data_IF_413891081561
#
_entry.id   IF_413891081561
#
_cell.length_a   1.000
_cell.length_b   1.000
_cell.length_c   1.000
_cell.angle_alpha   90.00
_cell.angle_beta   90.00
_cell.angle_gamma   90.00
#
_symmetry.space_group_name_H-M   'P 1'
#
loop_
_entity.id
_entity.type
_entity.pdbx_description
1 polymer ?
#
# COMPACT_ATOMS: atom_id res chain seq x y z
N UNK A 1 -35.59 -4.39 32.33
CA UNK A 1 -36.43 -4.75 31.11
C UNK A 1 -35.44 -5.51 29.91
N UNK A 2 -36.02 -6.29 29.59
CA UNK A 2 -35.34 -7.33 28.55
C UNK A 2 -35.43 -6.57 27.44
N UNK A 3 -34.15 -6.25 26.80
CA UNK A 3 -34.29 -5.14 25.29
C UNK A 3 -35.35 -6.57 24.59
N UNK A 4 -35.73 -7.61 24.64
CA UNK A 4 -36.51 -8.18 23.48
C UNK A 4 -37.71 -7.69 24.06
N UNK A 5 -38.16 -7.41 25.13
CA UNK A 5 -39.16 -7.11 25.47
C UNK A 5 -40.08 -5.75 24.82
N UNK A 6 -38.77 -4.48 24.90
CA UNK A 6 -39.33 -3.57 24.43
C UNK A 6 -39.14 -3.04 23.22
N UNK A 7 -38.13 -4.06 22.06
CA UNK A 7 -38.62 -4.18 21.15
C UNK A 7 -39.58 -4.88 20.16
N UNK A 8 -40.19 -5.89 21.68
CA UNK A 8 -41.48 -6.97 21.03
C UNK A 8 -42.65 -5.20 21.24
N UNK A 9 -42.59 -4.48 22.24
CA UNK A 9 -43.47 -3.73 22.80
C UNK A 9 -43.78 -2.32 21.77
N UNK A 10 -42.33 -1.55 21.34
CA UNK A 10 -42.35 -0.92 19.97
C UNK A 10 -42.63 -1.42 18.73
N UNK A 11 -42.60 -3.03 18.45
CA UNK A 11 -42.79 -3.58 17.19
C UNK A 11 -44.73 -4.01 17.38
N UNK A 12 -44.75 -4.19 18.61
CA UNK A 12 -46.11 -4.19 18.83
C UNK A 12 -46.81 -2.72 18.91
N UNK A 13 -46.58 -1.67 18.77
CA UNK A 13 -46.94 -0.58 18.91
C UNK A 13 -47.10 0.00 16.96
N UNK A 14 -45.73 -0.51 16.22
CA UNK A 14 -45.57 -0.16 14.88
C UNK A 14 -46.83 -0.38 14.34
N UNK A 15 -46.75 -2.12 14.61
CA UNK A 15 -47.77 -2.89 14.33
C UNK A 15 -49.34 -2.56 14.01
N UNK A 16 -49.57 -2.15 15.19
CA UNK A 16 -50.78 -1.58 15.55
C UNK A 16 -51.47 -0.23 14.94
N UNK A 17 -49.93 0.61 14.74
CA UNK A 17 -50.25 1.79 14.11
C UNK A 17 -50.37 1.86 12.96
N UNK A 18 -49.63 1.00 11.60
CA UNK A 18 -50.01 0.20 10.46
C UNK A 18 -51.22 -0.21 10.29
N UNK A 19 -51.96 -1.00 11.19
CA UNK A 19 -52.97 -2.05 10.22
C UNK A 19 -54.11 -1.22 10.58
N UNK A 20 -54.16 0.18 11.12
CA UNK A 20 -55.34 0.73 11.44
C UNK A 20 -56.36 0.70 12.37
N UNK A 21 -56.22 -0.23 13.37
CA UNK A 21 -56.89 -0.98 14.28
C UNK A 21 -57.03 0.46 15.21
N UNK A 22 -58.45 0.75 15.39
CA UNK A 22 -58.68 2.10 16.14
C UNK A 22 -58.17 1.96 17.63
N UNK A 23 -58.05 3.23 17.90
CA UNK A 23 -57.42 3.82 19.32
C UNK A 23 -57.73 3.76 20.64
N UNK A 24 -57.96 2.87 21.15
CA UNK A 24 -58.13 2.68 22.37
C UNK A 24 -57.23 3.17 23.29
N UNK A 25 -57.65 4.40 23.84
CA UNK A 25 -56.46 5.96 24.34
C UNK A 25 -56.54 5.62 25.95
N UNK A 26 -56.12 4.58 26.33
CA UNK A 26 -55.66 4.54 27.74
C UNK A 26 -54.41 3.68 28.13
N UNK A 27 -54.41 2.37 27.55
CA UNK A 27 -53.57 1.36 28.03
C UNK A 27 -52.19 1.72 26.72
N UNK A 28 -52.44 2.07 25.64
CA UNK A 28 -51.41 2.22 24.76
C UNK A 28 -51.11 3.48 24.69
N UNK A 29 -50.98 4.46 25.57
CA UNK A 29 -50.30 5.75 25.84
C UNK A 29 -49.86 5.26 27.20
N UNK A 30 -50.01 4.44 27.80
CA UNK A 30 -49.10 4.08 29.21
C UNK A 30 -47.81 3.27 28.39
N UNK A 31 -48.35 2.14 27.78
CA UNK A 31 -47.28 1.80 26.81
C UNK A 31 -46.27 2.44 25.94
N UNK A 32 -46.58 3.20 25.28
CA UNK A 32 -45.81 4.13 24.98
C UNK A 32 -45.17 5.59 25.60
N UNK A 33 -45.51 5.78 26.95
CA UNK A 33 -44.85 6.49 27.90
C UNK A 33 -43.59 5.38 28.11
N UNK A 34 -43.89 4.57 28.75
CA UNK A 34 -42.91 3.24 29.01
C UNK A 34 -42.12 2.91 28.41
N UNK A 35 -41.90 2.55 27.04
CA UNK A 35 -41.38 2.67 25.61
C UNK A 35 -40.15 3.98 25.50
N UNK A 36 -40.82 4.97 25.94
CA UNK A 36 -40.50 6.36 25.54
C UNK A 36 -39.16 6.78 26.31
N UNK A 37 -39.45 6.27 27.61
CA UNK A 37 -38.91 6.48 29.25
C UNK A 37 -37.55 5.47 29.53
N UNK A 38 -38.04 3.85 28.92
CA UNK A 38 -37.69 2.70 29.10
C UNK A 38 -36.38 2.20 27.96
N UNK A 39 -36.92 2.78 27.01
CA UNK A 39 -35.96 2.17 25.48
C UNK A 39 -34.61 3.26 25.80
N UNK A 40 -34.59 4.26 26.18
CA UNK A 40 -33.40 5.14 26.36
C UNK A 40 -32.45 4.71 27.26
N UNK A 41 -33.22 4.54 28.44
CA UNK A 41 -32.32 4.24 29.43
C UNK A 41 -31.62 2.99 29.67
N UNK A 42 -32.09 1.87 29.10
CA UNK A 42 -31.92 0.46 28.83
C UNK A 42 -30.92 0.17 27.62
N UNK A 43 -30.84 0.73 26.49
CA UNK A 43 -29.60 1.17 25.83
C UNK A 43 -28.61 1.92 26.23
N UNK A 44 -28.59 3.14 26.84
CA UNK A 44 -27.96 3.59 27.66
C UNK A 44 -26.85 2.75 28.40
N UNK A 45 -27.58 1.83 29.16
CA UNK A 45 -27.25 1.07 30.61
C UNK A 45 -26.36 -0.03 29.72
N UNK A 46 -26.84 -0.46 28.91
CA UNK A 46 -26.42 -1.73 28.15
C UNK A 46 -25.30 -1.12 26.58
N UNK A 47 -25.12 0.20 26.40
CA UNK A 47 -24.29 0.93 25.68
C UNK A 47 -24.21 0.37 23.96
N UNK A 48 -25.84 -0.08 23.58
CA UNK A 48 -26.26 -0.63 22.26
C UNK A 48 -26.19 0.89 21.23
N UNK A 49 -26.13 2.07 21.37
CA UNK A 49 -26.38 3.10 20.34
C UNK A 49 -25.30 3.16 19.74
N UNK A 50 -25.40 2.97 18.54
CA UNK A 50 -24.66 3.33 16.95
C UNK A 50 -25.10 4.30 16.00
N UNK A 51 -24.00 4.83 15.80
CA UNK A 51 -24.49 6.09 14.36
C UNK A 51 -23.44 5.62 13.42
N UNK A 52 -23.81 5.53 11.97
CA UNK A 52 -22.92 5.58 10.80
C UNK A 52 -22.48 6.70 10.23
N UNK A 53 -21.79 7.01 9.87
CA UNK A 53 -21.44 7.95 9.14
C UNK A 53 -20.74 7.24 7.24
N UNK A 54 -21.89 6.81 6.16
CA UNK A 54 -21.53 6.46 5.08
C UNK A 54 -22.41 5.25 4.78
N UNK A 55 -21.78 4.50 3.34
CA UNK A 55 -22.95 3.85 2.87
C UNK A 55 -22.64 2.01 3.59
N UNK A 56 -23.41 1.65 4.93
CA UNK A 56 -22.46 0.84 5.31
C UNK A 56 -23.58 -0.44 5.51
N UNK A 57 -24.61 -0.73 4.82
CA UNK A 57 -25.75 -1.42 5.19
C UNK A 57 -25.42 -2.98 5.93
N UNK A 58 -24.49 -4.07 5.30
CA UNK A 58 -23.88 -4.35 6.22
C UNK A 58 -23.73 -4.61 7.90
N UNK A 59 -22.90 -3.20 8.21
CA UNK A 59 -22.76 -3.14 9.03
C UNK A 59 -24.08 -2.94 10.24
N UNK A 60 -24.79 -1.75 9.70
CA UNK A 60 -26.13 -1.54 10.29
C UNK A 60 -27.05 -2.84 10.14
N UNK A 61 -27.57 -3.57 9.22
CA UNK A 61 -28.03 -4.76 9.82
C UNK A 61 -27.56 -6.02 10.26
N UNK A 62 -26.20 -5.79 10.75
CA UNK A 62 -25.47 -6.47 11.73
C UNK A 62 -25.50 -6.29 12.92
N UNK A 63 -25.44 -4.91 13.33
CA UNK A 63 -25.64 -4.29 14.74
C UNK A 63 -27.19 -4.07 15.32
N UNK A 64 -27.90 -4.04 14.50
CA UNK A 64 -29.42 -4.12 14.60
C UNK A 64 -29.78 -5.77 14.91
N UNK A 65 -29.38 -6.76 14.21
CA UNK A 65 -29.79 -7.87 14.59
C UNK A 65 -29.00 -8.30 16.13
N UNK A 66 -28.07 -7.56 16.18
CA UNK A 66 -27.98 -7.81 18.07
C UNK A 66 -28.30 -7.07 18.60
N UNK A 67 -29.38 -6.12 18.86
CA UNK A 67 -30.62 -5.77 19.35
C UNK A 67 -29.84 -3.95 19.33
N UNK A 68 -28.66 -3.57 18.48
CA UNK A 68 -28.33 -2.16 18.75
C UNK A 68 -29.69 -1.30 17.90
N UNK A 69 -29.54 0.16 18.49
CA UNK A 69 -30.40 1.26 17.86
C UNK A 69 -29.27 2.09 16.91
N UNK A 70 -29.51 2.12 15.83
CA UNK A 70 -29.11 3.31 15.05
C UNK A 70 -29.77 4.87 15.56
N UNK A 71 -28.76 5.88 16.17
CA UNK A 71 -29.10 7.25 15.98
C UNK A 71 -28.83 7.62 14.75
N UNK A 72 -29.47 7.87 13.96
CA UNK A 72 -29.63 8.58 13.04
C UNK A 72 -29.43 10.13 12.83
N UNK A 73 -27.91 10.82 12.48
CA UNK A 73 -28.22 12.34 12.28
C UNK A 73 -28.46 12.81 11.02
N UNK A 74 -29.36 13.55 11.30
CA UNK A 74 -30.13 14.24 10.47
C UNK A 74 -29.45 15.23 9.96
N UNK A 75 -28.28 14.84 9.34
CA UNK A 75 -27.35 16.03 8.36
C UNK A 75 -28.33 16.25 7.02
N UNK A 76 -28.46 17.40 7.03
CA UNK A 76 -28.73 17.78 5.67
C UNK A 76 -27.51 17.87 5.09
N UNK A 77 -27.06 16.78 3.82
CA UNK A 77 -26.63 17.11 2.89
C UNK A 77 -26.50 18.37 2.41
N UNK A 78 -25.84 19.64 2.81
CA UNK A 78 -25.72 20.97 1.95
C UNK A 78 -24.31 20.42 0.81
N UNK A 79 -24.51 19.75 0.26
CA UNK A 79 -24.12 19.46 -0.67
C UNK A 79 -23.52 20.80 -1.80
N UNK A 80 -22.58 21.70 -1.07
CA UNK A 80 -21.89 22.55 -1.85
C UNK A 80 -20.24 21.86 -2.23
N UNK A 81 -20.28 20.87 -2.78
CA UNK A 81 -18.90 20.39 -3.54
C UNK A 81 -19.17 21.09 -5.17
N UNK A 82 -17.65 21.57 -4.89
CA UNK A 82 -17.57 21.90 -6.37
C UNK A 82 -17.51 20.52 -7.22
N UNK A 83 -18.14 21.08 -8.26
CA UNK A 83 -18.80 20.10 -9.96
C UNK A 83 -16.76 20.08 -10.48
N UNK A 84 -16.17 18.31 -10.37
CA UNK A 84 -15.42 18.11 -10.93
C UNK A 84 -15.20 17.14 -11.15
N UNK A 85 -16.01 16.39 -12.42
CA UNK A 85 -16.21 15.28 -13.13
C UNK A 85 -15.41 13.83 -12.74
N UNK A 86 -16.08 12.97 -12.52
CA UNK A 86 -16.27 11.58 -13.70
C UNK A 86 -17.24 10.36 -12.62
N UNK A 87 -18.14 9.98 -13.93
CA UNK A 87 -18.92 8.93 -13.34
C UNK A 87 -19.91 8.66 -12.65
N UNK A 88 -21.26 9.10 -12.94
CA UNK A 88 -22.95 8.45 -12.67
C UNK A 88 -22.53 7.22 -12.46
N UNK A 89 -22.80 6.55 -11.14
CA UNK A 89 -23.83 5.75 -10.81
C UNK A 89 -24.87 6.36 -10.06
N UNK A 90 -25.78 6.91 -10.65
CA UNK A 90 -26.59 7.69 -10.16
C UNK A 90 -27.81 6.06 -9.22
N UNK A 91 -27.16 6.00 -8.10
CA UNK A 91 -28.04 5.56 -6.84
C UNK A 91 -28.88 6.19 -6.86
N UNK A 92 -29.93 6.67 -7.29
CA UNK A 92 -31.02 7.42 -6.44
C UNK A 92 -31.03 7.07 -5.10
N UNK A 93 -31.14 7.75 -4.04
CA UNK A 93 -31.62 7.05 -3.02
C UNK A 93 -33.21 7.78 -2.75
N UNK A 94 -33.80 6.46 -3.00
CA UNK A 94 -35.52 6.66 -2.98
C UNK A 94 -35.57 6.57 -1.59
N UNK A 95 -35.67 8.06 -0.76
CA UNK A 95 -36.08 8.31 0.21
C UNK A 95 -37.19 7.71 0.36
N UNK A 96 -37.72 6.50 0.62
CA UNK A 96 -39.01 6.18 0.82
C UNK A 96 -39.69 6.79 1.89
N UNK A 97 -40.32 7.93 1.91
CA UNK A 97 -42.06 8.08 2.97
C UNK A 97 -42.23 6.77 3.24
N UNK A 98 -42.03 6.16 4.50
CA UNK A 98 -42.83 5.72 4.85
C UNK A 98 -42.12 5.55 6.06
N UNK A 99 -42.95 5.07 7.70
CA UNK A 99 -42.64 4.86 9.01
C UNK A 99 -41.94 3.96 9.05
N UNK A 100 -40.56 3.66 9.10
CA UNK A 100 -40.17 3.18 9.28
C UNK A 100 -39.69 2.88 10.73
N UNK A 101 -39.87 1.76 11.55
CA UNK A 101 -39.21 1.34 12.92
C UNK A 101 -38.52 1.97 13.38
N UNK A 102 -37.44 1.59 12.23
CA UNK A 102 -35.92 2.65 12.09
C UNK A 102 -35.53 4.02 12.93
N UNK A 103 -36.56 4.45 12.03
CA UNK A 103 -36.54 5.90 12.02
C UNK A 103 -37.13 6.73 13.51
N UNK A 104 -38.12 6.15 14.13
CA UNK A 104 -39.27 5.99 15.26
C UNK A 104 -37.73 6.04 16.59
N UNK A 105 -37.79 4.43 16.41
CA UNK A 105 -36.18 4.44 17.17
C UNK A 105 -35.21 5.38 17.45
N UNK A 106 -34.98 6.15 16.07
CA UNK A 106 -33.65 7.05 16.14
C UNK A 106 -33.78 8.44 17.08
N UNK A 107 -35.62 8.67 16.55
CA UNK A 107 -36.31 9.49 17.46
C UNK A 107 -36.01 9.31 19.32
N UNK A 108 -36.06 8.53 19.29
CA UNK A 108 -36.20 7.88 21.21
C UNK A 108 -34.67 7.91 21.43
N UNK A 109 -33.84 7.84 20.95
CA UNK A 109 -32.20 7.85 21.05
C UNK A 109 -31.65 9.25 20.82
N UNK A 110 -32.23 10.40 20.05
CA UNK A 110 -31.62 11.14 19.94
C UNK A 110 -31.10 12.54 20.87
N UNK A 111 -31.43 12.27 21.95
CA UNK A 111 -30.51 12.89 22.81
C UNK A 111 -29.91 11.81 23.71
N UNK A 112 -29.76 10.63 23.92
CA UNK A 112 -28.87 10.01 23.86
C UNK A 112 -27.22 9.93 23.40
N UNK A 113 -26.20 9.58 24.42
CA UNK A 113 -24.68 9.54 23.58
C UNK A 113 -24.86 7.86 22.81
N UNK A 114 -23.85 8.44 21.58
CA UNK A 114 -23.55 7.09 20.85
C UNK A 114 -22.37 6.27 21.57
N UNK A 115 -22.51 4.89 21.67
CA UNK A 115 -21.53 4.70 22.10
C UNK A 115 -20.54 3.67 21.09
N UNK A 116 -21.47 3.43 20.02
CA UNK A 116 -20.41 2.76 19.01
C UNK A 116 -20.62 3.90 17.60
N UNK A 117 -19.12 4.40 16.98
CA UNK A 117 -18.80 5.33 15.55
C UNK A 117 -18.53 4.19 14.23
N UNK A 118 -19.02 4.34 13.39
CA UNK A 118 -19.19 3.99 11.99
C UNK A 118 -18.32 4.55 11.31
N UNK A 119 -17.26 5.49 10.73
CA UNK A 119 -17.36 6.29 9.85
C UNK A 119 -16.55 5.48 8.38
N UNK A 120 -16.43 6.49 7.47
CA UNK A 120 -15.36 6.38 6.25
C UNK A 120 -14.28 7.08 6.56
N UNK A 121 -14.17 7.97 6.93
CA UNK A 121 -12.74 8.78 7.10
C UNK A 121 -12.75 8.85 9.39
N UNK A 122 -11.45 9.58 8.88
CA UNK A 122 -10.75 9.04 10.78
C UNK A 122 -11.70 10.50 11.24
N UNK A 123 -11.97 11.93 10.53
CA UNK A 123 -11.94 13.05 10.77
C UNK A 123 -13.74 13.41 10.90
N UNK A 124 -14.31 12.18 10.58
CA UNK A 124 -15.33 12.34 10.78
C UNK A 124 -16.44 12.48 11.75
N UNK A 125 -15.81 12.10 13.21
CA UNK A 125 -15.90 12.29 14.19
C UNK A 125 -14.51 12.77 15.15
N UNK A 126 -14.94 13.86 15.95
CA UNK A 126 -13.37 14.37 16.65
C UNK A 126 -13.00 13.27 17.52
N UNK A 127 -12.41 12.17 17.74
CA UNK A 127 -11.82 11.31 18.57
C UNK A 127 -11.49 12.00 20.20
N UNK A 128 -11.34 13.40 20.02
CA UNK A 128 -10.19 13.81 21.12
C UNK A 128 -11.81 14.02 22.34
N UNK A 129 -12.56 14.25 22.16
CA UNK A 129 -13.74 14.32 22.78
C UNK A 129 -14.93 12.93 22.93
N UNK A 130 -14.10 11.77 22.45
CA UNK A 130 -15.04 10.86 22.85
C UNK A 130 -14.36 10.15 24.30
N UNK A 131 -15.42 9.87 24.96
CA UNK A 131 -15.44 9.29 26.07
C UNK A 131 -14.90 7.82 26.13
N UNK A 132 -14.29 7.52 27.35
CA UNK A 132 -13.16 6.60 27.16
C UNK A 132 -13.92 4.79 27.00
N UNK A 133 -15.49 4.94 27.41
CA UNK A 133 -16.31 3.90 26.75
C UNK A 133 -17.00 4.00 25.09
N UNK A 134 -16.81 4.43 25.09
CA UNK A 134 -17.00 5.43 23.29
C UNK A 134 -16.15 4.41 22.46
N UNK A 135 -16.47 3.66 21.43
CA UNK A 135 -15.94 3.10 20.27
C UNK A 135 -15.90 3.62 19.07
N UNK A 136 -14.65 4.14 18.11
CA UNK A 136 -14.68 4.34 16.83
C UNK A 136 -13.75 3.22 16.11
N UNK A 137 -13.86 3.10 15.18
CA UNK A 137 -13.23 1.79 13.77
C UNK A 137 -12.09 2.43 13.43
N UNK A 138 -11.69 3.73 13.95
CA UNK A 138 -10.59 4.57 13.77
C UNK A 138 -9.32 4.61 14.43
N UNK A 139 -8.35 4.15 14.33
CA UNK A 139 -7.04 4.50 15.09
C UNK A 139 -6.18 6.06 14.87
N UNK A 140 -5.92 6.85 15.84
CA UNK A 140 -5.52 7.89 15.43
C UNK A 140 -4.17 8.17 14.53
N UNK A 141 -3.28 7.50 14.47
CA UNK A 141 -2.15 7.45 13.72
C UNK A 141 -2.00 6.14 13.13
N UNK A 142 -2.44 6.07 12.03
CA UNK A 142 -1.83 5.10 11.19
C UNK A 142 -1.49 5.43 10.16
N UNK A 143 -0.87 6.81 9.58
CA UNK A 143 0.29 7.04 8.98
C UNK A 143 1.57 6.68 8.72
N UNK A 144 2.09 5.79 9.69
CA UNK A 144 3.16 5.08 10.13
C UNK A 144 3.14 4.24 9.03
N UNK A 145 1.99 3.42 8.96
CA UNK A 145 2.22 2.11 7.53
C UNK A 145 1.03 2.30 6.79
N UNK A 146 0.45 3.19 6.88
CA UNK A 146 -0.35 3.37 5.75
C UNK A 146 -0.27 4.63 4.48
N UNK A 147 0.64 5.21 5.16
CA UNK A 147 1.39 5.31 3.47
C UNK A 147 2.62 4.88 3.31
N UNK A 148 3.32 5.24 1.98
CA UNK A 148 4.27 4.70 1.08
C UNK A 148 5.64 4.83 2.06
N UNK A 149 5.56 6.35 2.80
CA UNK A 149 7.02 6.93 3.16
C UNK A 149 7.34 6.52 4.27
N UNK A 150 6.16 6.17 4.81
CA UNK A 150 6.05 5.84 6.56
C UNK A 150 6.34 4.28 6.84
N UNK A 151 5.43 2.97 5.77
CA UNK A 151 5.77 1.96 5.28
C UNK A 151 7.30 1.44 4.97
N UNK A 152 8.20 2.45 4.26
CA UNK A 152 9.56 2.67 3.77
C UNK A 152 10.22 2.23 5.42
N UNK A 153 10.21 3.70 5.60
CA UNK A 153 11.03 3.93 7.32
C UNK A 153 10.95 3.19 8.14
N UNK A 154 9.57 1.90 8.27
CA UNK A 154 9.48 1.06 9.59
C UNK A 154 10.02 -0.05 8.85
N UNK A 155 9.93 -0.66 7.75
CA UNK A 155 10.77 -1.60 7.02
C UNK A 155 12.17 -1.42 7.48
N UNK A 156 12.81 0.21 7.16
CA UNK A 156 14.23 0.55 7.38
C UNK A 156 14.95 0.23 8.63
N UNK A 157 13.57 0.72 10.04
CA UNK A 157 14.01 0.06 11.09
C UNK A 157 13.56 -1.10 11.84
N UNK A 158 12.77 -1.95 10.98
CA UNK A 158 12.79 -3.25 11.49
C UNK A 158 13.32 -3.71 12.13
N UNK A 159 14.73 -4.20 11.68
CA UNK A 159 16.00 -4.85 12.65
C UNK A 159 16.02 -4.42 14.31
N UNK A 160 15.59 -3.15 14.29
CA UNK A 160 15.52 -3.08 15.68
C UNK A 160 14.33 -3.96 16.64
N UNK A 161 13.61 -4.45 16.01
CA UNK A 161 11.99 -4.65 16.79
C UNK A 161 12.43 -6.33 16.32
N UNK A 162 12.85 -6.73 15.41
CA UNK A 162 12.79 -8.18 15.11
C UNK A 162 14.42 -8.54 14.14
N UNK A 163 14.68 -9.83 14.51
CA UNK A 163 15.43 -10.55 13.41
C UNK A 163 14.99 -10.74 12.05
N UNK A 164 14.04 -10.33 11.64
CA UNK A 164 13.53 -11.02 10.34
C UNK A 164 14.49 -9.67 9.51
N UNK A 165 14.79 -10.31 8.18
CA UNK A 165 15.46 -8.98 7.46
C UNK A 165 13.93 -8.82 6.42
N UNK A 166 13.74 -7.41 5.94
CA UNK A 166 13.11 -6.43 5.24
C UNK A 166 12.63 -7.26 4.29
N UNK A 167 14.18 -7.08 3.51
CA UNK A 167 14.48 -7.23 1.89
C UNK A 167 14.17 -8.72 1.56
N UNK A 168 13.42 -9.77 2.04
CA UNK A 168 13.04 -11.10 2.12
C UNK A 168 11.70 -11.05 1.64
N UNK A 169 10.94 -10.07 1.77
CA UNK A 169 9.41 -9.59 1.95
C UNK A 169 8.55 -8.40 1.52
N UNK A 170 10.02 -7.30 1.53
CA UNK A 170 9.15 -6.04 1.40
C UNK A 170 10.37 -5.95 0.27
N UNK A 171 9.93 -5.29 -1.19
CA UNK A 171 10.96 -4.33 -1.84
C UNK A 171 11.83 -3.57 -1.72
N UNK A 172 13.30 -3.03 -1.32
CA UNK A 172 13.80 -2.03 -1.12
C UNK A 172 12.80 -0.75 -1.83
N UNK A 173 12.98 -0.04 -0.65
CA UNK A 173 12.86 1.75 -1.16
C UNK A 173 13.55 2.61 0.00
N UNK A 174 13.46 3.62 -0.84
CA UNK A 174 13.78 5.00 -0.35
C UNK A 174 12.89 6.01 -0.01
N UNK A 175 13.06 7.17 0.83
CA UNK A 175 12.84 8.35 0.72
C UNK A 175 13.68 9.46 0.19
N UNK A 176 13.41 9.45 -1.36
CA UNK A 176 14.51 10.75 -1.97
C UNK A 176 14.55 12.02 -1.47
N UNK A 177 13.13 12.19 -0.69
CA UNK A 177 13.36 13.80 -0.34
C UNK A 177 14.12 14.11 1.30
N UNK A 178 14.76 13.08 1.62
CA UNK A 178 15.47 13.00 2.91
C UNK A 178 16.99 12.71 1.95
N UNK A 179 18.21 13.65 2.37
CA UNK A 179 19.14 13.69 1.36
C UNK A 179 20.17 12.16 2.07
N UNK A 180 20.40 11.97 2.46
CA UNK A 180 20.48 10.25 3.59
C UNK A 180 20.14 9.57 2.49
N UNK A 181 19.12 9.08 2.11
CA UNK A 181 18.38 8.09 1.49
C UNK A 181 18.34 7.88 0.12
N UNK A 182 18.44 9.45 -0.23
CA UNK A 182 18.73 9.66 -1.58
C UNK A 182 20.37 9.15 -1.65
N UNK A 183 21.21 9.44 -1.53
CA UNK A 183 22.24 9.20 -1.62
C UNK A 183 22.77 7.49 -1.67
N UNK A 184 21.87 6.58 -0.27
CA UNK A 184 21.72 5.50 -0.39
C UNK A 184 21.15 4.61 -1.92
N UNK A 185 20.12 5.33 -2.65
CA UNK A 185 19.33 5.37 -3.68
C UNK A 185 20.15 5.38 -4.91
N UNK A 186 20.87 6.35 -4.81
CA UNK A 186 21.65 6.71 -5.83
C UNK A 186 22.86 5.43 -5.73
N UNK A 187 23.22 4.97 -4.72
CA UNK A 187 24.89 4.02 -4.69
C UNK A 187 23.96 2.45 -4.69
N UNK A 188 22.36 2.39 -4.91
CA UNK A 188 22.01 1.10 -5.00
C UNK A 188 21.58 0.89 -6.49
N UNK A 189 21.18 2.13 -6.98
CA UNK A 189 21.21 2.05 -8.30
C UNK A 189 22.12 1.84 -9.31
N UNK A 190 23.39 2.44 -8.12
CA UNK A 190 24.55 2.33 -9.55
C UNK A 190 25.05 0.63 -9.53
N UNK A 191 25.26 0.42 -8.06
CA UNK A 191 25.71 -1.10 -7.62
C UNK A 191 24.64 -2.05 -8.48
N UNK A 192 23.22 -2.05 -8.40
CA UNK A 192 22.42 -2.79 -9.22
C UNK A 192 22.78 -2.56 -10.70
N UNK A 193 23.21 -1.62 -11.37
CA UNK A 193 23.49 -1.29 -12.83
C UNK A 193 24.90 -2.58 -13.27
N UNK A 194 25.74 -2.16 -12.32
CA UNK A 194 26.99 -3.09 -11.94
C UNK A 194 26.76 -4.80 -12.10
N UNK A 195 25.81 -5.37 -11.05
CA UNK A 195 25.23 -6.52 -10.89
C UNK A 195 24.18 -6.82 -11.90
N UNK A 196 23.92 -6.46 -12.83
CA UNK A 196 23.03 -6.40 -14.10
C UNK A 196 23.93 -6.85 -15.35
N UNK A 197 25.39 -5.93 -15.58
CA UNK A 197 26.11 -6.12 -16.19
C UNK A 197 27.16 -8.06 -16.28
N UNK A 198 27.29 -8.08 -14.59
CA UNK A 198 27.38 -9.55 -14.08
C UNK A 198 26.88 -10.64 -14.62
N UNK A 199 25.22 -10.19 -14.16
CA UNK A 199 23.93 -11.10 -14.93
C UNK A 199 24.05 -11.67 -15.91
N UNK A 200 24.11 -10.30 -17.13
CA UNK A 200 24.08 -10.35 -18.56
C UNK A 200 25.43 -10.97 -19.20
N UNK A 201 26.57 -11.46 -18.52
CA UNK A 201 27.69 -12.07 -19.17
C UNK A 201 27.43 -13.63 -19.04
N UNK A 202 26.80 -13.99 -17.47
CA UNK A 202 26.36 -15.54 -17.12
C UNK A 202 25.91 -15.88 -18.11
N UNK A 203 24.56 -15.12 -17.86
CA UNK A 203 23.21 -15.50 -19.05
C UNK A 203 23.47 -15.44 -20.34
N UNK A 204 24.77 -14.73 -20.56
CA UNK A 204 25.14 -14.98 -21.97
C UNK A 204 26.01 -16.49 -22.21
N UNK A 205 26.62 -16.95 -21.75
CA UNK A 205 27.43 -18.55 -20.96
C UNK A 205 26.25 -19.33 -21.40
N UNK A 206 25.60 -19.33 -20.28
CA UNK A 206 24.47 -20.31 -20.07
C UNK A 206 23.63 -20.93 -21.06
N UNK A 207 23.39 -20.11 -22.10
CA UNK A 207 22.74 -20.31 -23.71
C UNK A 207 23.50 -20.26 -24.73
N UNK A 208 24.83 -20.50 -24.46
CA UNK A 208 25.69 -21.16 -25.85
C UNK A 208 25.76 -22.64 -25.66
N UNK A 209 25.85 -22.85 -24.64
CA UNK A 209 26.12 -24.25 -24.09
C UNK A 209 24.67 -24.87 -24.88
N UNK A 210 23.53 -24.59 -25.32
CA UNK A 210 22.08 -24.90 -26.14
C UNK A 210 22.41 -24.49 -27.41
N UNK A 211 23.78 -24.10 -27.86
CA UNK A 211 23.86 -24.13 -29.61
C UNK A 211 22.41 -23.56 -30.34
N UNK A 212 21.81 -21.99 -29.89
CA UNK A 212 21.42 -21.25 -30.95
C UNK A 212 20.73 -20.07 -30.02
N UNK A 213 21.29 -19.00 -30.13
CA UNK A 213 21.25 -17.99 -29.88
C UNK A 213 19.64 -17.80 -30.45
N UNK A 214 18.53 -18.00 -29.91
CA UNK A 214 17.14 -17.62 -30.48
C UNK A 214 16.91 -16.14 -29.95
N UNK A 215 17.11 -15.33 -31.02
CA UNK A 215 16.44 -14.01 -31.08
C UNK A 215 15.38 -13.72 -29.94
N UNK A 216 14.21 -15.04 -29.27
CA UNK A 216 13.48 -14.82 -28.95
C UNK A 216 13.93 -15.01 -27.16
N UNK A 217 14.98 -15.43 -27.21
CA UNK A 217 15.47 -15.60 -25.91
C UNK A 217 15.78 -14.32 -25.82
N UNK A 218 16.72 -12.96 -26.47
CA UNK A 218 16.71 -11.44 -26.36
C UNK A 218 15.99 -11.02 -26.22
N UNK A 219 14.76 -11.05 -27.11
CA UNK A 219 13.39 -10.35 -26.91
C UNK A 219 13.10 -10.28 -25.49
N UNK A 220 13.01 -11.65 -25.07
CA UNK A 220 12.17 -12.07 -24.01
C UNK A 220 13.16 -11.86 -22.77
N UNK A 221 13.87 -11.77 -22.26
CA UNK A 221 15.16 -11.26 -21.11
C UNK A 221 15.81 -10.00 -21.21
N UNK A 222 15.78 -9.10 -22.71
CA UNK A 222 16.67 -7.94 -22.80
C UNK A 222 15.28 -7.26 -23.48
N UNK A 223 14.23 -7.18 -23.74
CA UNK A 223 13.58 -6.61 -24.36
C UNK A 223 13.57 -5.70 -25.91
N UNK A 224 14.36 -6.69 -26.99
CA UNK A 224 14.78 -6.15 -28.16
C UNK A 224 13.45 -6.05 -28.66
N UNK A 225 11.99 -5.79 -28.51
CA UNK A 225 11.29 -5.69 -29.46
C UNK A 225 10.85 -4.14 -30.08
N UNK A 226 11.74 -3.30 -30.13
CA UNK A 226 12.48 -1.81 -30.47
C UNK A 226 13.16 -1.69 -31.54
N UNK A 227 14.51 -2.75 -31.43
CA UNK A 227 15.46 -2.58 -32.85
C UNK A 227 15.31 -3.02 -34.34
N UNK A 228 15.02 -2.16 -34.53
CA UNK A 228 14.54 -1.81 -35.96
C UNK A 228 16.26 -2.64 -36.94
N UNK A 229 15.68 -3.76 -37.68
CA UNK A 229 16.84 -4.64 -38.20
C UNK A 229 17.34 -4.02 -39.41
N UNK A 230 17.82 -2.49 -39.48
CA UNK A 230 18.39 -2.11 -41.23
C UNK A 230 19.66 -1.01 -40.05
N UNK A 231 19.41 -1.05 -38.88
CA UNK A 231 20.83 -0.57 -38.49
C UNK A 231 21.71 -1.31 -37.44
N UNK A 232 22.02 -2.00 -38.45
CA UNK A 232 23.13 -2.74 -38.00
C UNK A 232 24.59 -2.01 -37.59
N UNK A 233 25.14 -1.16 -36.55
CA UNK A 233 26.28 -1.61 -36.17
C UNK A 233 26.60 -1.80 -34.88
N UNK A 234 26.23 -2.99 -34.29
CA UNK A 234 25.91 -3.30 -33.25
C UNK A 234 27.48 -2.55 -32.33
N UNK A 235 27.09 -1.59 -31.00
CA UNK A 235 27.96 -1.14 -30.58
C UNK A 235 28.91 -1.90 -29.65
N UNK A 236 29.98 -1.93 -29.81
CA UNK A 236 31.23 -3.35 -29.34
C UNK A 236 31.50 -2.12 -28.01
N UNK A 237 31.33 -2.79 -27.04
CA UNK A 237 31.62 -2.12 -25.39
C UNK A 237 33.45 -2.93 -25.33
N UNK A 238 34.05 -1.73 -24.68
CA UNK A 238 35.42 -2.83 -24.23
C UNK A 238 35.26 -3.73 -22.83
N UNK A 239 36.10 -4.37 -23.29
CA UNK A 239 36.18 -5.77 -21.76
C UNK A 239 36.22 -4.55 -20.22
N UNK A 240 36.53 -3.56 -19.85
CA UNK A 240 37.14 -2.45 -19.07
C UNK A 240 35.35 -2.37 -18.13
N UNK A 241 34.64 -2.47 -19.14
CA UNK A 241 33.21 -2.09 -19.02
C UNK A 241 32.65 -3.46 -17.35
N UNK A 242 33.40 -4.96 -17.76
CA UNK A 242 33.06 -5.94 -17.04
C UNK A 242 34.32 -5.64 -15.56
N UNK A 243 35.12 -5.19 -15.72
CA UNK A 243 36.46 -5.22 -14.87
C UNK A 243 35.64 -3.95 -13.65
N UNK A 244 34.94 -2.73 -14.74
CA UNK A 244 34.57 -2.12 -13.58
C UNK A 244 33.36 -2.71 -12.82
N UNK A 245 32.40 -3.70 -13.36
CA UNK A 245 31.15 -4.11 -12.85
C UNK A 245 31.83 -5.30 -11.76
N UNK A 246 33.11 -5.75 -11.99
CA UNK A 246 33.36 -6.96 -10.94
C UNK A 246 34.28 -5.78 -10.11
N UNK A 247 35.16 -5.10 -9.95
CA UNK A 247 35.23 -4.30 -9.04
C UNK A 247 34.47 -3.44 -7.86
N UNK A 248 32.94 -3.14 -8.59
CA UNK A 248 32.35 -2.92 -7.67
C UNK A 248 31.34 -3.87 -6.95
N UNK A 249 31.13 -5.36 -7.62
CA UNK A 249 30.51 -6.00 -7.25
C UNK A 249 31.51 -6.49 -5.74
N UNK A 250 33.09 -7.08 -6.27
CA UNK A 250 33.92 -7.33 -5.49
C UNK A 250 33.88 -6.40 -3.78
N UNK A 251 33.86 -5.14 -4.30
CA UNK A 251 34.37 -3.92 -3.23
C UNK A 251 32.45 -4.28 -1.99
N UNK A 252 31.95 -4.43 -2.82
CA UNK A 252 30.57 -4.57 -2.43
C UNK A 252 29.98 -5.65 -1.65
N UNK A 253 30.73 -6.92 -2.08
CA UNK A 253 31.01 -8.31 -0.97
C UNK A 253 32.01 -7.94 0.25
N UNK A 254 33.16 -7.04 -0.12
CA UNK A 254 33.77 -6.69 0.88
C UNK A 254 33.11 -6.23 2.29
N UNK A 255 32.57 -4.72 1.30
CA UNK A 255 31.29 -3.87 2.97
C UNK A 255 30.83 -4.79 3.56
N UNK A 256 29.78 -5.82 2.67
CA UNK A 256 28.99 -6.71 4.03
C UNK A 256 29.14 -7.68 4.63
N UNK A 257 30.93 -8.28 4.33
CA UNK A 257 31.09 -9.40 4.84
C UNK A 257 32.45 -8.60 6.29
N UNK A 258 32.16 -6.82 6.31
CA UNK A 258 32.81 -5.68 7.09
C UNK A 258 34.54 -6.01 6.80
N UNK A 259 35.25 -6.67 5.38
CA UNK A 259 36.48 -6.85 5.26
C UNK A 259 37.08 -5.39 5.12
N UNK A 260 36.08 -4.70 4.91
CA UNK A 260 36.97 -2.71 5.08
C UNK A 260 37.04 -2.33 6.36
N UNK A 261 36.56 -2.53 7.16
CA UNK A 261 37.10 -2.66 8.76
C UNK A 261 38.16 -1.46 9.44
N UNK A 262 39.19 -2.31 8.50
CA UNK A 262 40.85 -1.50 8.76
C UNK A 262 41.05 -1.12 7.80
N UNK A 263 40.02 0.20 6.84
CA UNK A 263 40.59 0.28 5.70
C UNK A 263 40.31 2.42 6.50
N UNK A 264 40.92 3.01 5.74
CA UNK A 264 41.47 4.24 6.82
C UNK A 264 39.95 4.87 5.67
N UNK A 265 39.30 5.66 6.62
CA UNK A 265 38.17 6.60 6.35
C UNK A 265 38.34 7.60 4.74
N UNK A 266 39.26 7.75 4.53
CA UNK A 266 39.81 8.45 3.12
C UNK A 266 40.46 7.95 2.00
N UNK A 267 40.22 6.23 2.27
CA UNK A 267 40.29 5.33 0.88
C UNK A 267 39.94 5.72 0.11
N UNK A 268 39.90 5.73 -1.10
CA UNK A 268 39.79 6.01 -2.60
C UNK A 268 38.49 4.81 -2.68
N UNK A 269 36.99 5.63 -3.10
CA UNK A 269 36.18 5.07 -3.79
C UNK A 269 36.22 3.88 -4.89
N UNK A 270 35.63 2.65 -5.04
CA UNK A 270 35.89 1.71 -5.92
C UNK A 270 35.98 2.35 -7.52
N UNK A 271 35.01 3.50 -7.60
CA UNK A 271 34.72 4.09 -9.09
C UNK A 271 35.09 5.97 -8.53
N UNK A 272 35.69 6.40 -9.40
CA UNK A 272 35.05 7.73 -9.40
C UNK A 272 33.94 8.36 -10.46
N UNK A 273 33.59 9.43 -9.94
CA UNK A 273 32.03 9.75 -10.48
C UNK A 273 32.10 10.10 -11.58
N UNK A 274 33.46 9.99 -12.81
CA UNK A 274 33.17 10.12 -14.05
C UNK A 274 33.52 8.11 -14.25
N UNK A 275 34.26 7.38 -13.89
CA UNK A 275 34.09 6.35 -14.17
C UNK A 275 32.73 5.79 -13.79
N UNK A 276 31.73 6.32 -13.08
CA UNK A 276 30.64 6.18 -12.80
C UNK A 276 29.97 6.24 -13.80
N UNK A 277 29.99 7.58 -14.16
CA UNK A 277 29.13 7.71 -15.38
C UNK A 277 29.06 7.14 -16.83
N UNK A 278 30.76 6.41 -17.02
CA UNK A 278 31.01 5.82 -17.98
C UNK A 278 29.85 4.04 -17.73
N UNK A 279 30.26 3.95 -16.47
CA UNK A 279 29.66 2.66 -16.39
C UNK A 279 28.13 2.34 -16.76
N UNK A 280 27.28 3.50 -16.47
CA UNK A 280 26.27 3.60 -16.47
C UNK A 280 25.83 3.58 -18.08
N UNK A 281 26.49 4.53 -18.58
CA UNK A 281 26.30 4.90 -19.63
C UNK A 281 26.49 3.36 -20.84
N UNK A 282 27.26 2.72 -20.62
CA UNK A 282 27.97 1.10 -21.37
C UNK A 282 26.22 0.49 -20.81
N UNK A 283 26.60 0.33 -19.24
CA UNK A 283 24.77 -0.02 -19.24
C UNK A 283 24.13 -0.14 -19.80
N UNK A 284 23.88 0.86 -20.12
CA UNK A 284 22.45 1.35 -21.15
C UNK A 284 22.44 0.77 -22.16
N UNK A 285 23.93 1.18 -22.79
CA UNK A 285 23.96 0.76 -24.33
C UNK A 285 23.57 -0.91 -24.39
N UNK A 286 24.62 -1.71 -23.12
CA UNK A 286 24.29 -3.50 -23.02
C UNK A 286 22.69 -3.49 -22.76
N UNK A 287 22.26 -3.17 -22.20
CA UNK A 287 21.04 -3.96 -21.56
C UNK A 287 19.63 -3.08 -22.33
N UNK A 288 19.84 -1.82 -22.80
CA UNK A 288 18.69 -1.28 -23.24
C UNK A 288 18.65 -0.85 -25.12
N UNK A 289 20.47 -0.95 -25.61
CA UNK A 289 20.37 -0.94 -26.72
C UNK A 289 20.92 -1.84 -27.65
N UNK A 290 20.96 -3.19 -27.01
CA UNK A 290 21.65 -4.00 -27.87
C UNK A 290 23.31 -4.41 -28.01
N UNK A 291 24.19 -3.19 -27.01
CA UNK A 291 25.41 -3.45 -27.52
C UNK A 291 26.19 -4.62 -27.29
N UNK A 292 27.42 -5.10 -27.68
CA UNK A 292 28.05 -6.55 -26.81
C UNK A 292 29.23 -6.06 -26.45
N UNK A 293 29.56 -7.26 -25.29
CA UNK A 293 31.21 -6.57 -24.63
C UNK A 293 31.77 -7.46 -25.81
N UNK A 294 32.88 -6.87 -25.90
CA UNK A 294 34.50 -7.67 -26.31
C UNK A 294 34.97 -9.04 -26.03
N UNK A 295 35.27 -9.93 -25.92
CA UNK A 295 35.80 -11.34 -25.05
C UNK A 295 35.20 -11.43 -23.91
N UNK A 296 33.77 -11.19 -23.64
CA UNK A 296 32.66 -11.21 -22.49
C UNK A 296 33.00 -13.08 -22.28
N UNK A 297 33.58 -13.54 -22.69
CA UNK A 297 33.77 -15.38 -22.58
C UNK A 297 34.80 -15.76 -21.74
N UNK A 298 35.50 -14.67 -21.75
CA UNK A 298 36.98 -14.58 -21.42
C UNK A 298 36.55 -13.53 -19.42
N UNK A 299 35.63 -13.40 -18.90
CA UNK A 299 35.26 -13.19 -17.72
C UNK A 299 34.29 -13.87 -17.08
N UNK A 300 34.03 -14.98 -17.83
CA UNK A 300 32.28 -15.71 -17.48
C UNK A 300 32.94 -15.84 -16.11
N UNK A 301 33.86 -17.61 -15.86
CA UNK A 301 34.48 -17.87 -14.33
C UNK A 301 34.37 -16.63 -13.18
N UNK A 302 34.60 -15.38 -13.49
CA UNK A 302 34.73 -14.61 -12.68
C UNK A 302 33.06 -13.43 -12.37
N UNK A 303 33.09 -13.30 -12.79
CA UNK A 303 31.69 -13.14 -13.17
C UNK A 303 30.89 -13.98 -12.22
N UNK A 304 30.15 -15.36 -12.97
CA UNK A 304 29.60 -16.25 -11.71
C UNK A 304 29.85 -16.43 -10.76
N UNK A 305 31.51 -16.38 -10.79
CA UNK A 305 31.77 -16.34 -9.02
C UNK A 305 31.09 -15.20 -7.93
N UNK A 306 31.17 -14.50 -8.53
CA UNK A 306 30.78 -13.35 -7.68
C UNK A 306 29.05 -12.90 -7.90
N UNK A 307 28.46 -13.15 -8.71
CA UNK A 307 27.04 -13.98 -9.26
C UNK A 307 26.57 -14.63 -7.36
N UNK A 308 26.93 -15.79 -7.94
CA UNK A 308 26.79 -16.88 -6.64
C UNK A 308 26.94 -16.24 -5.46
N UNK A 309 28.41 -15.63 -5.02
CA UNK A 309 28.14 -14.99 -3.71
C UNK A 309 26.87 -13.67 -3.46
N UNK A 310 26.67 -12.84 -4.59
CA UNK A 310 25.39 -11.93 -4.28
C UNK A 310 24.62 -12.48 -4.37
N UNK A 311 24.04 -13.38 -4.88
CA UNK A 311 23.22 -14.23 -4.53
C UNK A 311 22.44 -15.08 -3.16
N UNK A 312 23.62 -15.13 -2.78
CA UNK A 312 23.04 -15.65 -1.05
C UNK A 312 22.72 -14.55 -0.34
N UNK A 313 23.76 -13.33 -0.32
CA UNK A 313 23.36 -12.14 0.37
C UNK A 313 22.01 -11.31 0.14
N UNK A 314 21.98 -11.24 -1.28
CA UNK A 314 21.08 -10.08 -1.55
C UNK A 314 19.11 -11.05 -2.21
N UNK A 315 18.51 -11.04 -1.07
CA UNK A 315 17.10 -11.88 -1.73
C UNK A 315 16.21 -11.43 -2.64
N UNK A 316 16.48 -9.98 -2.97
CA UNK A 316 15.81 -8.94 -4.11
C UNK A 316 16.21 -9.72 -5.79
N UNK A 317 17.67 -10.48 -5.68
CA UNK A 317 18.55 -10.28 -6.88
C UNK A 317 17.66 -10.73 -7.95
N UNK A 318 16.70 -11.66 -7.70
CA UNK A 318 15.48 -12.06 -8.88
C UNK A 318 15.07 -11.23 -9.26
N UNK A 319 14.01 -10.62 -8.43
CA UNK A 319 12.81 -9.29 -9.14
C UNK A 319 13.52 -8.55 -9.45
N UNK A 320 14.61 -8.16 -9.18
CA UNK A 320 15.62 -6.74 -9.72
C UNK A 320 15.96 -6.92 -11.44
N UNK A 321 15.93 -7.97 -11.79
CA UNK A 321 15.58 -8.33 -13.32
C UNK A 321 17.16 -7.87 -14.08
N UNK A 322 17.29 -6.97 -14.99
CA UNK A 322 18.34 -6.43 -15.58
C UNK A 322 18.55 -5.54 -16.11
N UNK A 323 17.02 -4.85 -16.07
CA UNK A 323 16.45 -3.67 -16.65
C UNK A 323 16.69 -2.18 -15.48
N UNK A 324 17.16 -2.69 -14.14
CA UNK A 324 17.38 -1.67 -12.80
C UNK A 324 15.78 -0.73 -12.86
N UNK A 325 14.65 -1.11 -13.08
CA UNK A 325 13.54 -0.40 -13.06
C UNK A 325 13.38 0.23 -11.66
N UNK A 326 12.98 1.46 -11.61
CA UNK A 326 12.10 1.84 -9.96
C UNK A 326 11.14 2.66 -10.67
N UNK A 327 10.51 2.49 -8.98
CA UNK A 327 8.99 2.72 -9.20
C UNK A 327 8.99 4.46 -8.48
N UNK A 328 8.59 5.70 -8.82
CA UNK A 328 8.68 6.86 -8.26
C UNK A 328 7.30 7.44 -7.77
N UNK A 329 7.25 7.13 -6.28
CA UNK A 329 5.97 7.67 -5.81
C UNK A 329 5.84 8.57 -5.04
N UNK A 330 4.75 9.54 -4.65
CA UNK A 330 4.11 10.62 -4.26
C UNK A 330 4.22 9.71 -2.45
N UNK A 331 4.60 10.17 -1.57
CA UNK A 331 4.41 9.48 -0.37
C UNK A 331 3.26 9.23 0.40
N UNK A 332 2.63 10.71 -0.02
CA UNK A 332 1.28 11.12 1.01
C UNK A 332 0.46 10.24 -0.04
N UNK A 333 0.58 10.03 -0.87
CA UNK A 333 -0.95 9.71 -1.76
C UNK A 333 -1.08 7.90 -2.72
N UNK A 334 -1.60 7.28 -1.50
CA UNK A 334 -2.00 5.91 -1.46
C UNK A 334 -3.23 5.24 -2.08
N UNK A 335 -3.67 5.40 -3.63
CA UNK A 335 -5.06 4.51 -4.58
C UNK A 335 -4.53 4.43 -5.70
N UNK A 336 -3.04 4.05 -6.11
CA UNK A 336 -3.17 4.02 -7.54
C UNK A 336 -2.89 5.40 -7.99
N UNK A 337 -3.80 6.66 -7.71
CA UNK A 337 -4.06 8.17 -8.11
C UNK A 337 -2.39 9.22 -8.41
N UNK A 338 -1.45 8.44 -8.11
CA UNK A 338 -0.09 8.90 -8.43
C UNK A 338 0.17 8.65 -9.80
N UNK A 339 -0.03 9.46 -10.86
CA UNK A 339 0.66 9.25 -12.01
C UNK A 339 1.88 9.70 -11.96
N UNK A 340 2.64 8.77 -12.59
CA UNK A 340 4.20 8.73 -12.68
C UNK A 340 4.35 7.30 -13.12
N UNK A 341 4.42 7.30 -14.34
CA UNK A 341 5.49 5.94 -15.14
C UNK A 341 6.35 6.78 -15.58
N UNK A 342 7.57 6.52 -15.08
CA UNK A 342 8.36 6.21 -15.88
C UNK A 342 8.62 4.86 -16.11
N UNK A 343 8.94 4.21 -17.01
CA UNK A 343 9.58 2.68 -17.41
C UNK A 343 10.98 2.76 -17.52
#
# INVERSE_FOLDING_TARGET
MDISLVFLCVRKLFNKVLNGIGYKGSFLEKEVTIARRGLPATLREERKIFTIYGPYPVIRTSLRKRGWVEKRNTVKCDVQDHKDDANETEQESHFNSSNDIHDIMSRLVRNEETSFYWTIKKDAVDYYNLHIDQMLNHYARTGAFTTKIGLCLHMRNLPWYVSANPNHFFPRCYGICMEDEKCDFIDDFRKTAAFCIIKWIVNLHITDDNHNWSLSIIEKYFGLDFIDPEVKKMKELPGEVVEMACKVCETYLEQIEHGDIDTDVDSAPALSDKEWNQLIEQYYSLIHEGAMICNADSYFTQCQNILHKITLINPQHVIDGLHNIWIIKPGAKSRGRGRATLW
#
